data_IF_591462870030
#
_entry.id   IF_591462870030
#
_cell.length_a   1.000
_cell.length_b   1.000
_cell.length_c   1.000
_cell.angle_alpha   90.00
_cell.angle_beta   90.00
_cell.angle_gamma   90.00
#
_symmetry.space_group_name_H-M   'P 1'
#
loop_
_entity.id
_entity.type
_entity.pdbx_description
1 polymer ?
#
# COMPACT_ATOMS: atom_id res chain seq x y z
N UNK A 1 4.39 17.53 13.22
CA UNK A 1 3.73 17.99 12.27
C UNK A 1 4.81 16.75 10.89
N UNK A 2 6.10 16.19 10.89
CA UNK A 2 6.75 15.76 10.24
C UNK A 2 5.98 13.99 10.18
N UNK A 3 5.48 13.54 10.95
CA UNK A 3 4.74 12.44 10.76
C UNK A 3 3.51 12.47 10.24
N UNK A 4 2.91 13.63 9.96
CA UNK A 4 1.66 13.72 9.65
C UNK A 4 1.69 13.84 7.67
N UNK A 5 2.91 14.25 7.51
CA UNK A 5 2.99 14.39 6.26
C UNK A 5 3.43 13.09 5.34
N UNK A 6 4.22 12.15 6.36
CA UNK A 6 4.65 11.18 6.29
C UNK A 6 3.54 10.20 5.70
N UNK A 7 2.73 10.39 6.92
CA UNK A 7 1.40 9.06 6.68
C UNK A 7 0.60 9.84 6.18
N UNK A 8 0.35 10.71 4.95
CA UNK A 8 -0.39 11.71 4.53
C UNK A 8 -0.03 10.73 2.77
N UNK A 9 1.51 11.09 2.63
CA UNK A 9 2.32 10.54 1.69
C UNK A 9 1.54 8.78 1.28
N UNK A 10 1.91 8.10 2.44
CA UNK A 10 2.04 6.28 2.22
C UNK A 10 0.41 5.83 2.58
N UNK A 11 -0.18 7.26 3.05
CA UNK A 11 -1.73 6.60 2.55
C UNK A 11 -2.18 6.87 0.94
N UNK A 12 -1.43 8.12 0.66
CA UNK A 12 -1.60 7.97 -1.18
C UNK A 12 -1.43 7.18 -2.16
N UNK A 13 0.08 6.55 -1.62
CA UNK A 13 1.10 5.33 -2.32
C UNK A 13 -0.10 4.18 -2.01
N UNK A 14 -0.87 3.96 -1.09
CA UNK A 14 -1.76 2.64 -0.67
C UNK A 14 -3.20 2.96 -1.78
N UNK A 15 -3.37 3.90 -2.17
CA UNK A 15 -4.65 4.07 -2.92
C UNK A 15 -4.12 4.22 -4.12
N UNK A 16 -2.64 4.45 -4.65
CA UNK A 16 -2.62 5.01 -6.28
C UNK A 16 -2.49 2.56 -6.29
N UNK A 17 -1.31 1.82 -5.64
CA UNK A 17 -0.72 1.01 -5.24
C UNK A 17 -2.41 0.07 -5.97
N UNK A 18 -3.24 -0.05 -4.88
CA UNK A 18 -4.46 -0.52 -4.99
C UNK A 18 -5.30 -0.02 -6.18
N UNK A 19 -5.18 0.52 -6.92
CA UNK A 19 -5.87 1.00 -8.28
C UNK A 19 -4.86 0.91 -9.57
N UNK A 20 -3.81 -0.32 -9.22
CA UNK A 20 -2.95 -0.67 -10.31
C UNK A 20 -2.07 0.10 -10.92
N UNK A 21 -1.57 1.34 -9.93
CA UNK A 21 -0.61 2.17 -10.51
C UNK A 21 0.76 1.40 -10.21
N UNK A 22 1.98 2.01 -11.20
CA UNK A 22 3.36 1.21 -11.04
C UNK A 22 3.99 1.80 -9.64
N UNK A 23 4.90 1.44 -9.12
CA UNK A 23 5.23 1.90 -8.08
C UNK A 23 6.09 3.34 -8.75
N UNK A 24 7.20 3.14 -9.84
CA UNK A 24 7.92 4.23 -10.32
C UNK A 24 7.11 5.69 -10.30
N UNK A 25 5.66 5.28 -10.99
CA UNK A 25 4.77 6.54 -10.75
C UNK A 25 4.45 6.88 -9.43
N UNK A 26 4.14 6.11 -8.56
CA UNK A 26 3.98 6.55 -7.24
C UNK A 26 5.08 7.01 -6.43
N UNK A 27 6.59 6.52 -6.67
CA UNK A 27 7.32 7.27 -6.60
C UNK A 27 7.52 8.59 -6.70
N UNK A 28 7.23 9.03 -7.82
CA UNK A 28 7.14 10.41 -8.94
C UNK A 28 5.84 11.18 -7.94
N UNK A 29 5.21 10.73 -7.65
CA UNK A 29 3.42 11.48 -6.96
C UNK A 29 3.59 11.78 -5.82
N UNK A 30 4.53 10.90 -4.87
CA UNK A 30 4.44 10.93 -3.75
C UNK A 30 6.14 11.69 -2.88
N UNK A 31 7.04 11.67 -3.58
CA UNK A 31 8.04 11.78 -3.19
C UNK A 31 8.71 10.96 -2.14
N UNK A 32 7.96 9.44 -2.17
CA UNK A 32 8.43 8.55 -1.35
C UNK A 32 9.54 7.79 -2.16
N UNK A 33 10.87 7.24 -1.30
CA UNK A 33 11.78 6.69 -1.78
C UNK A 33 11.47 5.17 -2.21
N UNK A 34 11.89 4.29 -3.31
CA UNK A 34 11.77 2.82 -3.78
C UNK A 34 12.02 2.14 -2.78
N UNK A 35 12.79 2.32 -1.02
CA UNK A 35 12.85 1.20 -0.30
C UNK A 35 11.62 1.82 0.47
N UNK A 36 10.91 2.73 0.90
CA UNK A 36 10.57 3.45 1.89
C UNK A 36 8.92 2.44 1.20
N UNK A 37 8.32 2.43 -0.40
CA UNK A 37 7.36 1.95 -1.29
C UNK A 37 7.02 0.49 -0.34
N UNK A 38 8.26 -0.15 -0.88
CA UNK A 38 8.34 -1.53 -1.00
C UNK A 38 8.48 -2.12 0.50
N UNK A 39 9.33 -1.40 1.58
CA UNK A 39 8.75 -2.05 3.10
C UNK A 39 6.83 -1.69 3.17
N UNK A 40 6.70 -0.39 3.10
CA UNK A 40 4.95 -0.80 3.64
C UNK A 40 3.98 -0.65 2.48
N UNK A 41 4.43 -0.86 1.57
CA UNK A 41 3.73 -1.56 0.35
C UNK A 41 3.68 -3.13 0.50
N UNK A 42 4.82 -3.40 0.95
CA UNK A 42 5.21 -4.96 0.55
C UNK A 42 4.66 -5.58 1.90
N UNK A 43 4.31 -4.98 3.24
CA UNK A 43 3.58 -5.03 3.57
C UNK A 43 2.10 -5.25 3.77
N UNK A 44 1.61 -4.55 3.05
CA UNK A 44 0.28 -4.30 2.43
C UNK A 44 -0.25 -5.63 2.11
N UNK A 45 0.42 -5.60 0.63
CA UNK A 45 0.17 -6.93 -0.19
C UNK A 45 0.21 -8.25 0.72
N UNK A 46 1.11 -8.40 1.84
CA UNK A 46 1.36 -9.37 2.72
C UNK A 46 0.04 -9.50 3.18
N UNK A 47 -0.71 -8.29 3.68
CA UNK A 47 -1.33 -8.61 4.96
C UNK A 47 -2.62 -8.60 4.28
N UNK A 48 -3.39 -7.77 3.06
CA UNK A 48 -4.59 -8.18 2.32
C UNK A 48 -4.60 -9.20 1.19
N UNK A 49 -3.74 -9.96 0.95
CA UNK A 49 -3.74 -11.58 0.87
C UNK A 49 -4.21 -12.44 1.95
N UNK A 50 -3.21 -12.09 2.96
CA UNK A 50 -3.78 -12.50 4.11
C UNK A 50 -5.51 -12.59 4.07
N UNK A 51 -5.87 -11.15 4.64
CA UNK A 51 -7.37 -10.82 4.18
C UNK A 51 -8.40 -11.43 3.25
N UNK A 52 -7.80 -11.15 2.30
CA UNK A 52 -8.19 -11.89 0.85
C UNK A 52 -8.91 -13.19 1.28
N UNK A 53 -8.01 -14.40 1.29
CA UNK A 53 -8.13 -15.66 1.87
C UNK A 53 -8.59 -15.71 2.80
N UNK A 54 -8.49 -15.27 4.02
CA UNK A 54 -9.50 -14.99 5.32
C UNK A 54 -11.08 -15.04 4.62
N UNK A 55 -11.44 -13.97 4.50
CA UNK A 55 -12.71 -13.49 3.64
C UNK A 55 -13.31 -14.53 2.46
N UNK A 56 -12.71 -14.76 1.98
CA UNK A 56 -12.64 -15.84 0.55
C UNK A 56 -13.27 -17.45 1.55
N UNK A 57 -12.63 -17.53 2.48
CA UNK A 57 -12.97 -18.71 3.51
C UNK A 57 -14.26 -18.67 4.08
N UNK A 58 -14.90 -17.49 4.62
CA UNK A 58 -15.74 -17.31 5.47
C UNK A 58 -16.87 -17.40 4.95
N UNK A 59 -16.99 -16.96 3.46
CA UNK A 59 -18.30 -16.76 2.59
C UNK A 59 -18.70 -17.83 2.29
N UNK A 60 -17.84 -19.27 2.04
CA UNK A 60 -18.24 -20.28 1.99
C UNK A 60 -18.63 -21.31 2.47
N UNK A 61 -19.98 -20.94 3.66
CA UNK A 61 -21.09 -21.61 4.73
C UNK A 61 -22.16 -21.29 4.19
#
# INVERSE_FOLDING_TARGET
MKDIVLKSKLEMAKTLYANGVSLYYISLATGLSWRVLMTELTFIASHENIRQKANAHVHKL
#
